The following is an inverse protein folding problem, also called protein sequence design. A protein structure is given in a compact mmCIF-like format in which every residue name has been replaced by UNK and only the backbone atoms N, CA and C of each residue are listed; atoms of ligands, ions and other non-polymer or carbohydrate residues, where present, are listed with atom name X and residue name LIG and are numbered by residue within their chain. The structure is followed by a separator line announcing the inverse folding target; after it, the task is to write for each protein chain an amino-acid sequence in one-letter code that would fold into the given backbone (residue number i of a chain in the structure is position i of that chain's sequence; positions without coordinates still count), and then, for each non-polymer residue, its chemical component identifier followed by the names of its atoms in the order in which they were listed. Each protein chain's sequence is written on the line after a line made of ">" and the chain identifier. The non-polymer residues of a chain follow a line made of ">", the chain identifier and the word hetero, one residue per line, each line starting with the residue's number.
data_IF_878470091122
#
_entry.id   IF_878470091122
#
_cell.length_a   1.000
_cell.length_b   1.000
_cell.length_c   1.000
_cell.angle_alpha   90.00
_cell.angle_beta   90.00
_cell.angle_gamma   90.00
#
_symmetry.space_group_name_H-M   'P 1'
#
loop_
_entity.id
_entity.type
_entity.pdbx_description
1 polymer ?
#
# COMPACT_ATOMS: atom_id res chain seq x y z
N UNK A 1 19.08 9.06 -1.73
CA UNK A 1 18.47 8.33 -2.18
C UNK A 1 17.26 7.69 -3.19
N UNK A 2 16.79 9.26 -3.39
CA UNK A 2 15.58 8.91 -4.64
C UNK A 2 16.08 9.19 -5.69
N UNK A 3 17.23 10.11 -6.30
CA UNK A 3 17.55 9.96 -7.81
C UNK A 3 17.72 8.17 -8.15
N UNK A 4 18.48 7.57 -7.43
CA UNK A 4 19.15 6.02 -7.68
C UNK A 4 17.75 4.84 -7.60
N UNK A 5 16.34 5.63 -6.80
CA UNK A 5 15.61 4.44 -7.12
C UNK A 5 14.75 5.00 -8.13
N UNK A 6 15.06 5.86 -8.72
CA UNK A 6 14.36 6.42 -10.01
C UNK A 6 14.59 5.34 -11.24
N UNK A 7 16.10 5.77 -11.57
CA UNK A 7 16.60 5.07 -12.40
C UNK A 7 16.86 3.57 -12.06
N UNK A 8 16.67 3.27 -11.38
CA UNK A 8 15.93 1.57 -10.68
C UNK A 8 14.81 1.31 -11.64
N UNK A 9 13.82 2.20 -11.06
CA UNK A 9 12.03 2.00 -11.55
C UNK A 9 12.48 2.42 -13.19
N UNK A 10 12.84 2.63 -13.87
CA UNK A 10 13.18 3.20 -14.95
C UNK A 10 13.99 1.57 -15.54
N UNK A 11 15.06 0.92 -15.16
CA UNK A 11 15.60 0.27 -15.48
C UNK A 11 14.72 -1.07 -15.00
N UNK A 12 13.67 -1.66 -14.60
CA UNK A 12 13.10 -2.55 -13.93
C UNK A 12 12.28 -2.87 -15.22
N UNK A 13 11.96 -1.43 -15.87
CA UNK A 13 10.67 -1.41 -17.07
C UNK A 13 11.38 -1.89 -17.92
N UNK A 14 12.60 -1.51 -18.77
CA UNK A 14 13.37 -1.58 -19.73
C UNK A 14 13.54 -3.22 -19.93
N UNK A 15 13.93 -4.20 -18.72
CA UNK A 15 14.73 -5.11 -18.39
C UNK A 15 13.39 -6.09 -19.02
N UNK A 16 12.31 -5.95 -18.86
CA UNK A 16 11.26 -6.51 -18.81
C UNK A 16 10.49 -5.79 -20.27
N UNK A 17 10.75 -5.03 -21.11
CA UNK A 17 10.16 -4.87 -22.04
C UNK A 17 11.11 -5.03 -22.92
N UNK A 18 12.65 -5.81 -22.81
CA UNK A 18 13.90 -5.65 -24.07
C UNK A 18 13.87 -7.31 -23.58
N UNK A 19 13.05 -7.76 -22.69
CA UNK A 19 13.42 -9.73 -22.24
C UNK A 19 14.36 -9.60 -22.28
N UNK A 20 15.33 -8.78 -21.73
CA UNK A 20 16.97 -8.67 -21.08
C UNK A 20 17.18 -10.01 -20.00
N UNK A 21 16.25 -10.63 -19.38
CA UNK A 21 16.18 -11.66 -18.29
C UNK A 21 15.16 -12.30 -18.56
N UNK A 22 15.30 -13.51 -18.75
CA UNK A 22 14.75 -15.12 -18.41
C UNK A 22 13.74 -15.42 -17.99
N UNK A 23 12.20 -16.00 -18.34
CA UNK A 23 11.77 -16.09 -19.36
C UNK A 23 11.01 -14.51 -19.44
N UNK A 24 11.24 -14.09 -21.13
CA UNK A 24 10.40 -13.09 -21.38
C UNK A 24 8.76 -12.62 -21.29
N UNK A 25 7.96 -12.17 -19.83
CA UNK A 25 6.96 -12.19 -19.98
C UNK A 25 6.06 -12.14 -21.20
N UNK A 26 4.84 -12.33 -20.64
CA UNK A 26 3.91 -12.69 -22.17
C UNK A 26 2.78 -11.37 -21.69
N UNK A 27 2.96 -10.36 -20.80
CA UNK A 27 2.87 -8.57 -20.71
C UNK A 27 3.83 -7.84 -20.70
N UNK A 28 4.30 -6.46 -21.10
CA UNK A 28 4.97 -5.75 -20.59
C UNK A 28 5.82 -5.97 -19.31
N UNK A 29 5.50 -6.26 -18.32
CA UNK A 29 6.50 -6.89 -16.95
C UNK A 29 5.38 -7.05 -15.94
N UNK A 30 6.02 -7.24 -14.94
CA UNK A 30 4.74 -6.97 -13.87
C UNK A 30 4.03 -5.64 -13.15
N UNK A 31 3.11 -5.74 -12.79
CA UNK A 31 2.10 -4.62 -12.10
C UNK A 31 3.23 -4.13 -10.64
N UNK A 32 3.51 -2.72 -11.28
CA UNK A 32 4.70 -2.15 -10.39
C UNK A 32 3.61 -1.10 -9.59
N UNK A 33 3.77 -1.02 -7.88
CA UNK A 33 2.77 -0.37 -7.43
C UNK A 33 4.44 0.56 -6.37
N UNK A 34 3.88 2.14 -6.70
CA UNK A 34 4.64 2.74 -5.70
C UNK A 34 4.13 3.82 -4.59
N UNK A 35 5.34 3.67 -3.45
CA UNK A 35 4.48 4.14 -2.48
C UNK A 35 5.33 5.74 -1.85
N UNK A 36 5.17 6.39 -1.17
CA UNK A 36 5.44 7.34 -0.70
C UNK A 36 4.34 8.62 -0.49
N UNK A 37 4.98 9.74 0.10
CA UNK A 37 4.32 10.85 0.25
C UNK A 37 4.43 12.09 -0.11
N UNK A 38 5.34 12.32 -0.46
CA UNK A 38 6.22 13.61 -0.97
C UNK A 38 5.94 13.61 -2.68
N UNK A 39 5.95 15.09 -2.83
CA UNK A 39 5.90 15.28 -4.20
C UNK A 39 6.56 15.02 -5.55
N UNK A 40 7.74 14.56 -5.19
CA UNK A 40 8.96 13.40 -5.71
C UNK A 40 8.83 12.60 -5.97
N UNK A 41 7.93 11.54 -4.52
CA UNK A 41 7.34 10.48 -4.72
C UNK A 41 6.43 9.48 -5.29
N UNK A 42 5.73 10.79 -5.65
CA UNK A 42 4.02 10.64 -6.90
C UNK A 42 4.52 11.13 -7.74
N UNK A 43 5.66 12.23 -8.24
CA UNK A 43 6.13 12.35 -9.42
C UNK A 43 6.55 11.08 -10.13
N UNK A 44 7.30 10.18 -9.30
CA UNK A 44 8.13 8.99 -9.54
C UNK A 44 6.86 7.73 -9.54
N UNK A 45 5.89 7.73 -9.10
CA UNK A 45 4.79 6.88 -9.22
C UNK A 45 4.18 7.67 -10.29
N UNK A 46 3.87 8.46 -10.66
CA UNK A 46 3.03 8.90 -11.78
C UNK A 46 3.74 8.74 -13.28
N UNK A 47 5.54 8.34 -13.56
CA UNK A 47 6.41 8.46 -14.06
C UNK A 47 6.63 6.60 -14.64
N UNK A 48 6.69 6.18 -13.40
CA UNK A 48 7.08 5.15 -13.65
C UNK A 48 6.60 3.70 -13.34
N UNK A 49 5.24 4.20 -12.31
CA UNK A 49 4.61 2.86 -11.70
C UNK A 49 3.11 2.90 -12.27
N UNK A 50 2.39 1.73 -12.23
CA UNK A 50 0.88 1.21 -12.60
C UNK A 50 -0.17 2.03 -11.54
N UNK A 51 1.18 2.18 -10.53
CA UNK A 51 0.07 2.83 -9.36
C UNK A 51 0.34 3.29 -8.77
N UNK A 52 -0.40 3.57 -7.21
CA UNK A 52 0.41 3.70 -5.81
C UNK A 52 -0.03 2.87 -4.85
N UNK A 53 0.29 2.42 -4.16
CA UNK A 53 0.57 1.72 -2.51
C UNK A 53 0.81 2.91 -1.60
N UNK A 54 -0.34 3.07 -0.82
CA UNK A 54 -0.57 3.95 0.47
C UNK A 54 0.02 2.74 1.65
N UNK A 55 1.30 3.84 2.36
CA UNK A 55 2.00 2.49 3.36
C UNK A 55 1.59 2.39 4.98
N UNK A 56 -0.39 2.61 4.95
CA UNK A 56 -1.28 2.21 5.97
C UNK A 56 -1.14 3.35 6.73
N UNK A 57 -2.08 3.68 7.73
CA UNK A 57 -2.07 4.85 8.43
C UNK A 57 -3.87 4.84 9.03
N UNK A 58 -4.45 6.74 9.08
CA UNK A 58 -6.16 5.99 9.20
C UNK A 58 -6.63 6.50 8.19
N UNK A 59 -7.97 6.12 7.77
CA UNK A 59 -8.68 6.38 6.34
C UNK A 59 -8.75 7.65 6.02
N UNK A 60 -8.70 9.03 6.60
CA UNK A 60 -8.65 10.38 5.92
C UNK A 60 -7.12 10.66 5.54
N UNK A 61 -5.77 9.92 6.04
CA UNK A 61 -4.62 9.85 5.39
C UNK A 61 -4.55 9.22 3.91
N UNK A 62 -5.34 8.19 4.05
CA UNK A 62 -5.15 7.25 3.00
C UNK A 62 -6.25 8.31 1.25
N UNK A 63 -7.45 8.84 1.89
CA UNK A 63 -8.25 9.83 1.05
C UNK A 63 -7.13 11.03 0.17
N UNK A 64 -6.31 11.45 1.38
CA UNK A 64 -5.51 12.63 1.06
C UNK A 64 -4.44 12.19 0.65
N UNK A 65 -3.81 11.01 0.53
CA UNK A 65 -2.93 10.56 -0.60
C UNK A 65 -3.39 10.31 -1.72
N UNK A 66 -4.56 9.62 -2.09
CA UNK A 66 -5.14 9.12 -2.92
C UNK A 66 -5.71 10.08 -3.80
N UNK A 67 -5.82 11.39 -3.17
CA UNK A 67 -6.10 12.36 -4.28
C UNK A 67 -4.50 13.37 -5.12
N UNK A 68 -3.62 12.90 -4.09
CA UNK A 68 -2.47 13.76 -4.51
C UNK A 68 -2.04 12.56 -5.64
N UNK A 69 -2.11 11.16 -5.91
CA UNK A 69 -1.92 10.13 -6.57
C UNK A 69 -2.62 10.65 -7.73
N UNK A 70 -3.53 10.61 -7.67
CA UNK A 70 -4.72 10.66 -8.82
C UNK A 70 -3.68 12.23 -9.26
N UNK A 71 -3.88 13.39 -8.98
CA UNK A 71 -3.54 14.77 -9.65
C UNK A 71 -1.61 14.40 -10.17
N UNK A 72 -1.11 13.83 -9.36
CA UNK A 72 0.14 13.69 -10.01
C UNK A 72 -0.02 12.52 -11.33
N UNK A 73 -0.81 11.63 -11.49
CA UNK A 73 -0.62 11.05 -12.77
C UNK A 73 -1.30 11.73 -14.11
N UNK A 74 -2.40 12.94 -13.49
CA UNK A 74 -2.96 14.04 -14.31
C UNK A 74 -2.03 14.71 -14.90
N UNK A 75 -1.39 15.62 -13.90
CA UNK A 75 -0.28 16.72 -14.42
C UNK A 75 0.45 15.89 -15.19
N UNK A 76 0.92 14.78 -15.33
CA UNK A 76 2.15 14.25 -15.75
C UNK A 76 1.54 13.95 -17.66
N UNK A 77 0.20 13.99 -17.83
CA UNK A 77 -0.61 13.96 -18.47
C UNK A 77 -0.61 12.52 -19.19
N UNK A 78 -0.58 11.36 -18.27
CA UNK A 78 -0.94 9.79 -18.59
C UNK A 78 -2.31 9.46 -18.86
N UNK A 79 -2.62 8.70 -19.65
CA UNK A 79 -4.05 8.21 -19.57
C UNK A 79 -4.68 7.45 -18.97
N UNK A 80 -6.15 7.34 -18.29
CA UNK A 80 -6.20 6.27 -17.73
C UNK A 80 -6.33 6.99 -16.42
N UNK A 81 -6.15 6.49 -15.88
CA UNK A 81 -6.35 6.32 -13.67
C UNK A 81 -5.18 5.37 -13.41
N UNK A 82 -4.47 5.85 -12.01
CA UNK A 82 -3.27 4.87 -11.89
C UNK A 82 -4.35 3.75 -10.74
N UNK A 83 -3.85 2.50 -10.20
CA UNK A 83 -4.16 1.83 -9.78
C UNK A 83 -3.83 2.46 -7.84
N UNK A 84 -4.66 2.90 -6.70
CA UNK A 84 -5.01 2.91 -5.98
C UNK A 84 -4.76 1.79 -4.62
N UNK A 85 -3.92 1.64 -4.04
CA UNK A 85 -3.55 0.06 -2.93
C UNK A 85 -3.52 0.89 -1.58
N UNK A 86 -4.54 0.44 -0.54
CA UNK A 86 -4.23 0.65 0.75
C UNK A 86 -3.34 -0.52 1.43
N UNK A 87 -3.08 -0.69 2.94
CA UNK A 87 -2.70 -1.74 3.44
C UNK A 87 -3.55 -0.88 5.10
N UNK A 88 -4.14 -2.13 5.52
CA UNK A 88 -4.42 -2.27 6.96
C UNK A 88 -4.21 -3.23 7.88
N UNK A 89 -4.06 -3.53 8.93
CA UNK A 89 -3.69 -4.58 10.24
C UNK A 89 -5.11 -5.04 11.07
N UNK A 90 -5.08 -5.96 11.03
CA UNK A 90 -6.59 -6.52 11.79
C UNK A 90 -6.15 -7.90 12.87
N UNK A 91 -7.13 -7.62 13.49
CA UNK A 91 -7.33 -9.07 14.60
C UNK A 91 -8.71 -9.00 15.04
N UNK A 92 -9.35 -10.19 14.51
CA UNK A 92 -10.65 -10.49 14.66
C UNK A 92 -11.03 -11.95 15.80
N UNK A 93 -12.05 -11.51 16.47
CA UNK A 93 -12.36 -12.22 17.77
C UNK A 93 -12.25 -11.67 19.07
N UNK A 94 -13.27 -12.13 20.06
CA UNK A 94 -13.01 -11.57 21.17
C UNK A 94 -11.95 -12.06 22.15
N UNK A 95 -11.11 -10.97 22.44
CA UNK A 95 -9.93 -11.81 23.29
C UNK A 95 -8.68 -11.39 22.34
N UNK A 96 -8.53 -10.58 20.81
CA UNK A 96 -7.82 -11.23 20.03
C UNK A 96 -6.91 -9.42 19.84
N UNK A 97 -8.37 -8.52 20.31
CA UNK A 97 -7.90 -7.21 19.90
C UNK A 97 -6.63 -6.31 20.63
N UNK A 98 -6.45 -6.70 22.05
CA UNK A 98 -5.32 -6.61 22.88
C UNK A 98 -4.16 -7.21 22.28
N UNK A 99 -4.24 -8.61 21.82
CA UNK A 99 -2.61 -9.26 21.84
C UNK A 99 -2.67 -8.11 20.11
N UNK A 100 -3.18 -7.99 19.18
CA UNK A 100 -2.92 -7.83 18.03
C UNK A 100 -2.50 -6.33 18.44
N UNK A 101 -3.01 -5.47 19.19
CA UNK A 101 -2.45 -4.37 19.62
C UNK A 101 -1.41 -4.06 20.13
N UNK A 102 -0.86 -5.08 21.62
CA UNK A 102 0.40 -5.02 21.94
C UNK A 102 1.60 -5.47 20.91
N UNK A 103 1.35 -6.56 19.83
CA UNK A 103 2.31 -6.61 18.70
C UNK A 103 2.56 -5.12 17.95
N UNK A 104 1.55 -4.76 17.95
CA UNK A 104 2.00 -3.03 17.16
C UNK A 104 2.67 -2.09 17.43
N UNK A 105 2.23 -2.17 18.88
CA UNK A 105 3.31 -1.29 20.16
C UNK A 105 4.43 -1.61 19.99
N UNK A 106 4.91 -3.35 20.44
CA UNK A 106 6.54 -3.46 20.07
C UNK A 106 6.81 -3.13 18.56
N UNK A 107 5.83 -3.39 17.26
CA UNK A 107 6.52 -3.53 16.35
C UNK A 107 7.02 -2.09 15.77
N UNK A 108 6.18 -1.17 16.04
CA UNK A 108 6.00 0.82 15.78
C UNK A 108 6.68 1.38 17.53
N UNK A 109 7.62 0.71 18.41
CA UNK A 109 7.85 1.18 19.05
C UNK A 109 9.45 2.49 18.67
N UNK A 110 9.72 2.34 17.93
CA UNK A 110 10.48 3.22 17.38
C UNK A 110 9.89 4.74 16.99
N UNK A 111 8.63 4.59 16.63
CA UNK A 111 7.80 6.03 16.47
C UNK A 111 7.57 6.62 17.39
N UNK A 112 7.65 6.15 18.75
CA UNK A 112 7.73 6.97 19.84
C UNK A 112 5.82 6.67 20.14
N UNK A 113 5.11 7.72 20.60
CA UNK A 113 3.82 8.19 20.65
C UNK A 113 2.70 7.41 19.63
N UNK A 114 3.46 7.63 18.46
CA UNK A 114 2.42 7.20 17.38
C UNK A 114 2.16 5.82 17.45
N UNK A 115 2.74 4.81 17.91
CA UNK A 115 2.74 3.79 18.10
C UNK A 115 1.47 3.43 18.47
N UNK A 116 0.73 4.06 19.42
CA UNK A 116 -0.46 4.42 20.27
C UNK A 116 -1.26 4.36 19.29
N UNK A 117 -1.61 5.24 17.68
CA UNK A 117 -2.60 5.54 17.67
C UNK A 117 -2.26 4.47 16.40
N UNK A 118 -1.35 3.94 16.10
CA UNK A 118 -1.31 2.73 14.91
C UNK A 118 -2.09 1.64 15.39
N UNK A 119 -1.65 1.27 16.83
CA UNK A 119 -2.12 -0.12 17.81
C UNK A 119 -3.90 0.41 17.74
N UNK A 120 -4.05 1.33 17.96
CA UNK A 120 -5.58 2.00 17.94
C UNK A 120 -5.77 1.67 16.57
N UNK A 121 -5.40 1.81 15.36
CA UNK A 121 -6.40 1.45 14.08
C UNK A 121 -6.06 -0.17 13.70
N UNK A 122 -5.87 -0.92 14.65
CA UNK A 122 -6.13 -2.29 14.29
C UNK A 122 -7.66 -2.42 14.33
N UNK A 123 -8.29 -2.68 13.14
CA UNK A 123 -9.56 -2.79 12.74
C UNK A 123 -10.52 -1.34 12.27
N UNK A 124 -9.52 -0.57 11.38
CA UNK A 124 -10.55 0.47 10.62
C UNK A 124 -10.46 0.47 9.61
N UNK A 125 -11.52 -0.11 8.77
CA UNK A 125 -11.96 -0.50 6.96
C UNK A 125 -12.56 0.89 6.91
N UNK A 126 -12.21 1.96 6.54
CA UNK A 126 -12.67 2.74 5.71
C UNK A 126 -12.22 3.14 4.18
N UNK A 127 -11.92 2.31 3.46
CA UNK A 127 -11.02 2.75 2.55
C UNK A 127 -11.43 2.21 0.95
N UNK A 128 -12.91 2.14 0.94
CA UNK A 128 -13.61 2.04 -0.54
C UNK A 128 -14.28 3.06 -0.56
N UNK A 129 -14.57 3.91 -0.17
CA UNK A 129 -15.24 5.20 -0.29
C UNK A 129 -14.06 6.54 -0.46
N UNK A 130 -13.04 5.87 -0.54
CA UNK A 130 -12.24 7.38 -0.85
C UNK A 130 -11.02 6.36 -2.32
N UNK A 131 -12.01 5.56 -2.96
CA UNK A 131 -11.29 5.29 -4.21
C UNK A 131 -9.87 4.34 -4.40
N UNK A 132 -10.13 3.16 -3.48
CA UNK A 132 -9.15 2.13 -2.97
C UNK A 132 -9.42 1.15 -3.75
N UNK A 133 -8.71 0.50 -5.05
CA UNK A 133 -9.11 -0.27 -5.67
C UNK A 133 -8.55 -1.86 -5.24
N UNK A 134 -8.00 -1.72 -4.15
CA UNK A 134 -7.18 -3.38 -3.44
C UNK A 134 -6.76 -2.48 -1.96
N UNK A 135 -7.53 -3.75 -0.86
CA UNK A 135 -6.57 -3.81 0.19
C UNK A 135 -6.13 -4.62 0.74
N UNK A 136 -4.48 -4.44 1.01
CA UNK A 136 -4.27 -5.65 1.44
C UNK A 136 -3.83 -5.58 3.04
N UNK A 137 -4.66 -6.75 3.70
CA UNK A 137 -4.88 -6.98 4.99
C UNK A 137 -3.79 -7.94 5.73
N UNK A 138 -2.87 -7.31 6.86
CA UNK A 138 -2.21 -7.80 7.65
C UNK A 138 -2.98 -8.64 9.27
N UNK A 139 -2.80 -10.23 9.11
CA UNK A 139 -2.95 -10.23 10.86
C UNK A 139 -1.73 -9.91 11.89
N UNK A 140 -2.26 -9.72 13.13
CA UNK A 140 -1.33 -9.21 14.00
C UNK A 140 -1.23 -10.14 14.70
N UNK A 141 -1.94 -11.50 14.93
CA UNK A 141 -2.15 -12.43 15.35
C UNK A 141 -1.27 -13.56 14.85
N UNK A 142 -0.55 -14.43 14.94
CA UNK A 142 -0.28 -15.86 14.29
C UNK A 142 -0.56 -16.52 14.30
N UNK A 143 -2.28 -16.57 14.57
CA UNK A 143 -2.98 -17.66 14.37
C UNK A 143 -4.12 -17.79 13.09
N UNK A 144 -3.92 -18.48 12.38
CA UNK A 144 -4.08 -19.04 11.02
C UNK A 144 -5.65 -19.07 10.43
N UNK A 145 -6.38 -18.85 11.83
CA UNK A 145 -8.04 -18.88 11.50
C UNK A 145 -8.57 -17.80 11.55
N UNK A 146 -7.56 -16.75 11.97
CA UNK A 146 -8.00 -15.21 11.27
C UNK A 146 -8.18 -15.10 9.80
N UNK A 147 -7.85 -15.56 8.93
CA UNK A 147 -8.05 -16.07 7.78
C UNK A 147 -9.06 -16.39 7.52
N UNK A 148 -10.13 -17.41 7.95
CA UNK A 148 -11.36 -17.65 7.63
C UNK A 148 -12.37 -16.83 8.52
N UNK A 149 -11.53 -15.89 9.39
CA UNK A 149 -12.40 -15.14 10.07
C UNK A 149 -13.03 -13.66 9.11
N UNK A 150 -11.72 -13.38 8.58
CA UNK A 150 -11.52 -12.39 7.68
C UNK A 150 -13.22 -12.69 6.58
N UNK A 151 -12.40 -14.12 5.99
CA UNK A 151 -13.46 -14.90 4.78
C UNK A 151 -14.85 -14.73 5.40
N UNK A 152 -15.11 -14.41 6.60
CA UNK A 152 -16.68 -14.57 6.94
C UNK A 152 -17.13 -12.82 7.15
N UNK A 153 -16.79 -12.12 7.27
CA UNK A 153 -16.62 -10.72 7.21
C UNK A 153 -16.95 -9.90 5.99
N UNK A 154 -16.01 -10.41 4.90
CA UNK A 154 -15.61 -9.73 3.93
C UNK A 154 -16.88 -10.20 2.57
N UNK A 155 -17.63 -9.61 2.28
CA UNK A 155 -18.43 -10.21 0.82
C UNK A 155 -18.53 -9.02 -0.05
#
# INVERSE_FOLDING_TARGET
>A
RGRRFGEQLEAIRDIWEEGKIGPTPNAPGPQLLVGGSSGEALARMARYADGYMHGGGPPRAFSGAAVKALAAWSDLGRPGRPLIWGMGYFALGDGTADPGAAYLRQYYAFTGSFAEKIAAGNLTCAYEDAGCDQLVLFPTVSDIGQIDRLAEVIH
#
